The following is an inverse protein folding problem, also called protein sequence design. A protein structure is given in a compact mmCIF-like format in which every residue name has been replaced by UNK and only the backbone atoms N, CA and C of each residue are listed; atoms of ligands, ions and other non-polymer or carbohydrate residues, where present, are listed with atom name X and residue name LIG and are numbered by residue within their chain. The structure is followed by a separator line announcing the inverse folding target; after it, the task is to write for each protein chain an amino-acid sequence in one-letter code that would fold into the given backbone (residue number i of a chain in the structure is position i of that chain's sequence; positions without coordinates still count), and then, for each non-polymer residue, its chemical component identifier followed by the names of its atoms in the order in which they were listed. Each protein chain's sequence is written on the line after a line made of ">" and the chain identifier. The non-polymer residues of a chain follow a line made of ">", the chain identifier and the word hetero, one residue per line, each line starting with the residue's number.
data_IF_683635948730
#
_entry.id   IF_683635948730
#
_cell.length_a   1.000
_cell.length_b   1.000
_cell.length_c   1.000
_cell.angle_alpha   90.00
_cell.angle_beta   90.00
_cell.angle_gamma   90.00
#
_symmetry.space_group_name_H-M   'P 1'
#
loop_
_entity.id
_entity.type
_entity.pdbx_description
1 polymer ?
#
# COMPACT_ATOMS: atom_id res chain seq x y z
N UNK A 1 -37.85 -18.30 4.59
CA UNK A 1 -37.37 -18.07 4.02
C UNK A 1 -37.14 -16.50 3.71
N UNK A 2 -35.28 -16.63 4.01
CA UNK A 2 -35.18 -14.96 4.14
C UNK A 2 -33.59 -15.04 4.19
N UNK A 3 -33.12 -15.28 3.22
CA UNK A 3 -31.45 -15.15 3.19
C UNK A 3 -31.18 -13.86 4.04
N UNK A 4 -30.38 -14.17 5.20
CA UNK A 4 -29.35 -13.13 5.62
C UNK A 4 -28.26 -13.82 4.94
N UNK A 5 -27.87 -12.46 3.95
CA UNK A 5 -27.30 -11.81 3.71
C UNK A 5 -25.77 -12.00 4.52
N UNK A 6 -24.87 -13.57 4.27
CA UNK A 6 -23.95 -13.38 4.84
C UNK A 6 -22.64 -12.42 4.15
N UNK A 7 -22.02 -11.64 4.88
CA UNK A 7 -21.39 -10.74 4.91
C UNK A 7 -20.11 -11.20 5.09
N UNK A 8 -19.32 -11.39 4.17
CA UNK A 8 -17.54 -11.70 4.10
C UNK A 8 -16.66 -11.28 5.23
N UNK A 9 -15.43 -11.29 5.79
CA UNK A 9 -15.06 -10.75 6.81
C UNK A 9 -14.17 -9.55 6.44
N UNK A 10 -14.12 -9.67 4.80
CA UNK A 10 -13.46 -8.45 4.02
C UNK A 10 -14.55 -6.79 4.08
N UNK A 11 -15.41 -6.92 4.28
CA UNK A 11 -16.02 -5.37 4.46
C UNK A 11 -16.19 -4.81 5.63
N UNK A 12 -15.94 -6.00 6.71
CA UNK A 12 -16.01 -5.32 8.07
C UNK A 12 -14.56 -4.23 8.28
N UNK A 13 -13.40 -4.88 7.56
CA UNK A 13 -12.22 -4.51 8.06
C UNK A 13 -12.51 -2.97 7.08
N UNK A 14 -12.82 -3.27 5.87
CA UNK A 14 -12.87 -1.72 5.41
C UNK A 14 -14.43 -0.95 5.44
N UNK A 15 -15.42 -0.95 5.99
CA UNK A 15 -16.25 -0.29 7.03
C UNK A 15 -15.53 0.71 8.09
N UNK A 16 -14.92 -0.50 9.30
CA UNK A 16 -13.80 -0.08 10.49
C UNK A 16 -12.86 0.87 10.20
N UNK A 17 -12.02 0.84 8.87
CA UNK A 17 -11.38 1.37 8.31
C UNK A 17 -11.63 2.82 7.83
N UNK A 18 -12.73 2.91 6.89
CA UNK A 18 -13.10 4.17 6.82
C UNK A 18 -14.27 4.76 7.79
N UNK A 19 -14.64 4.21 8.81
CA UNK A 19 -15.50 4.81 9.75
C UNK A 19 -14.32 5.64 10.65
N UNK A 20 -13.44 4.75 10.74
CA UNK A 20 -12.03 5.28 11.64
C UNK A 20 -11.30 6.74 10.77
N UNK A 21 -11.54 6.37 9.52
CA UNK A 21 -11.14 7.21 8.61
C UNK A 21 -11.94 8.96 8.56
N UNK A 22 -12.91 8.85 9.20
CA UNK A 22 -13.81 10.00 9.62
C UNK A 22 -13.77 10.05 10.63
N UNK A 23 -13.44 9.83 11.74
CA UNK A 23 -12.86 10.08 12.99
C UNK A 23 -11.55 10.37 13.01
N UNK A 24 -10.07 10.11 12.25
CA UNK A 24 -9.29 10.56 12.69
C UNK A 24 -8.73 11.95 11.72
N UNK A 25 -9.84 12.58 11.23
CA UNK A 25 -9.58 13.84 9.90
C UNK A 25 -11.11 14.74 9.98
N UNK A 26 -10.97 15.33 10.50
CA UNK A 26 -11.86 16.91 10.56
C UNK A 26 -11.81 17.22 9.36
N UNK A 27 -12.09 17.03 8.35
CA UNK A 27 -11.66 18.05 7.11
C UNK A 27 -13.32 19.02 6.75
N UNK A 28 -14.20 18.69 7.67
CA UNK A 28 -15.50 19.45 7.18
C UNK A 28 -15.55 21.07 7.39
N UNK A 29 -13.98 21.43 7.27
CA UNK A 29 -13.64 23.03 7.17
C UNK A 29 -12.88 23.50 5.97
N UNK A 30 -12.75 22.87 4.79
CA UNK A 30 -11.32 23.29 3.52
C UNK A 30 -12.73 24.09 3.20
N UNK A 31 -13.06 25.24 3.01
CA UNK A 31 -13.74 26.44 1.81
C UNK A 31 -12.25 26.95 1.24
N UNK A 32 -12.30 25.81 -0.15
CA UNK A 32 -11.27 26.85 -0.62
C UNK A 32 -11.98 27.87 -1.87
N UNK A 33 -10.71 29.17 -1.70
CA UNK A 33 -11.68 30.14 -2.51
C UNK A 33 -11.00 29.55 -3.99
N UNK A 34 -11.83 30.43 -5.21
CA UNK A 34 -11.83 30.31 -6.84
C UNK A 34 -10.27 30.65 -7.13
N UNK A 35 -9.45 30.87 -6.38
CA UNK A 35 -8.00 30.77 -7.43
C UNK A 35 -7.38 29.76 -6.44
N UNK A 36 -7.44 29.15 -5.33
CA UNK A 36 -7.13 28.21 -4.89
C UNK A 36 -7.52 26.94 -5.16
N UNK A 37 -9.31 26.86 -5.70
CA UNK A 37 -9.13 26.05 -6.68
C UNK A 37 -8.86 25.84 -7.94
N UNK A 38 -8.17 27.16 -8.89
CA UNK A 38 -7.54 26.93 -10.38
C UNK A 38 -6.27 26.41 -9.67
N UNK A 39 -5.73 27.27 -8.81
CA UNK A 39 -4.25 26.55 -8.78
C UNK A 39 -4.21 24.82 -7.86
N UNK A 40 -5.31 24.55 -7.00
CA UNK A 40 -5.25 23.11 -6.88
C UNK A 40 -5.81 22.30 -8.21
N UNK A 41 -6.66 22.93 -9.16
CA UNK A 41 -6.92 22.00 -10.33
C UNK A 41 -5.69 21.93 -11.55
N UNK A 42 -5.29 23.18 -11.46
CA UNK A 42 -3.66 23.20 -12.32
C UNK A 42 -2.96 21.92 -11.63
N UNK A 43 -2.52 22.10 -10.43
CA UNK A 43 -1.41 21.15 -9.77
C UNK A 43 -2.22 19.15 -9.84
N UNK A 44 -3.32 19.10 -9.94
CA UNK A 44 -3.85 17.85 -10.08
C UNK A 44 -4.01 17.43 -11.83
N UNK A 45 -4.22 18.67 -12.46
CA UNK A 45 -4.19 18.38 -13.91
C UNK A 45 -2.52 18.21 -13.95
N UNK A 46 -1.34 18.37 -13.51
CA UNK A 46 -0.37 18.03 -13.64
C UNK A 46 0.36 16.85 -13.62
N UNK A 47 1.12 16.11 -14.96
CA UNK A 47 2.22 15.27 -14.78
C UNK A 47 1.99 14.40 -13.21
N UNK A 48 2.38 15.26 -12.01
CA UNK A 48 2.26 14.57 -10.52
C UNK A 48 1.04 13.91 -10.41
N UNK A 49 -0.13 13.52 -10.64
CA UNK A 49 -0.96 12.71 -9.91
C UNK A 49 -1.08 11.70 -10.55
N UNK A 50 -1.02 11.91 -12.13
CA UNK A 50 -0.49 10.04 -13.22
C UNK A 50 1.22 9.64 -12.47
N UNK A 51 1.90 10.33 -12.32
CA UNK A 51 3.13 10.16 -12.03
C UNK A 51 3.26 9.14 -10.87
N UNK A 52 2.90 9.28 -9.39
CA UNK A 52 2.69 9.15 -8.37
C UNK A 52 1.88 7.83 -8.33
N UNK A 53 0.87 7.70 -9.01
CA UNK A 53 -0.12 6.96 -9.14
C UNK A 53 0.79 5.73 -9.67
N UNK A 54 0.74 5.74 -10.97
CA UNK A 54 1.36 4.58 -11.65
C UNK A 54 2.68 4.07 -11.16
N UNK A 55 3.71 5.01 -10.30
CA UNK A 55 5.02 4.56 -9.58
C UNK A 55 4.16 4.13 -8.35
N UNK A 56 3.54 4.23 -7.91
CA UNK A 56 2.98 3.14 -6.32
C UNK A 56 2.35 2.27 -7.07
N UNK A 57 2.02 1.41 -8.33
CA UNK A 57 1.60 0.60 -8.71
C UNK A 57 2.74 -0.22 -9.30
N UNK A 58 3.95 0.16 -9.38
CA UNK A 58 4.73 -0.25 -10.23
C UNK A 58 5.65 -0.57 -8.63
N UNK A 59 5.97 -0.09 -7.96
CA UNK A 59 6.60 -0.01 -6.80
C UNK A 59 5.61 -1.35 -6.15
N UNK A 60 4.60 -1.17 -6.05
CA UNK A 60 3.39 -1.93 -5.21
C UNK A 60 3.94 -3.63 -6.20
N UNK A 61 4.18 -3.96 -6.88
CA UNK A 61 4.13 -4.92 -7.91
C UNK A 61 6.04 -5.58 -7.71
N UNK A 62 6.75 -4.32 -7.81
CA UNK A 62 8.07 -4.62 -7.56
C UNK A 62 8.87 -5.60 -5.79
N UNK A 63 7.84 -4.74 -5.23
CA UNK A 63 7.80 -4.93 -3.51
C UNK A 63 7.19 -6.53 -3.91
N UNK A 64 6.19 -6.58 -3.67
CA UNK A 64 5.51 -8.27 -3.95
C UNK A 64 6.07 -8.99 -4.76
N UNK A 65 6.98 -8.86 -5.95
CA UNK A 65 8.10 -9.88 -6.28
C UNK A 65 9.22 -10.04 -5.17
N UNK A 66 9.98 -8.70 -4.72
CA UNK A 66 10.64 -8.75 -3.87
C UNK A 66 10.72 -10.15 -2.42
N UNK A 67 9.54 -9.74 -2.03
CA UNK A 67 9.15 -10.54 -1.11
C UNK A 67 9.13 -11.95 -1.80
N UNK A 68 8.45 -12.42 -2.65
CA UNK A 68 8.52 -13.89 -2.87
C UNK A 68 9.81 -14.01 -3.31
N UNK A 69 10.58 -13.29 -3.87
CA UNK A 69 11.98 -13.54 -3.91
C UNK A 69 12.89 -14.24 -2.50
N UNK A 70 12.19 -13.51 -1.21
CA UNK A 70 12.45 -13.65 0.16
C UNK A 70 12.26 -14.49 0.64
N UNK A 71 10.61 -15.26 0.13
CA UNK A 71 9.98 -16.08 0.30
C UNK A 71 10.61 -17.96 -0.01
N UNK A 72 11.29 -17.32 -1.18
CA UNK A 72 12.11 -18.58 -2.19
C UNK A 72 13.34 -19.09 -1.53
N UNK A 73 13.81 -17.96 -1.45
CA UNK A 73 15.10 -18.32 -0.49
C UNK A 73 14.86 -18.82 1.05
N UNK A 74 14.37 -18.44 1.60
CA UNK A 74 14.00 -18.93 3.00
C UNK A 74 13.53 -20.42 2.74
N UNK A 75 13.23 -21.02 1.72
CA UNK A 75 12.11 -21.79 1.88
C UNK A 75 13.05 -23.00 1.78
N UNK A 76 14.24 -22.36 0.59
CA UNK A 76 15.39 -23.65 0.31
C UNK A 76 16.12 -23.72 1.54
N UNK A 77 16.48 -22.57 2.01
CA UNK A 77 17.63 -22.90 2.98
C UNK A 77 16.94 -22.95 4.14
N UNK A 78 15.69 -23.80 4.48
CA UNK A 78 15.22 -24.47 5.39
C UNK A 78 14.68 -25.86 5.32
N UNK A 79 14.84 -26.32 3.86
CA UNK A 79 14.79 -27.35 3.58
C UNK A 79 14.67 -28.32 4.87
N UNK A 80 13.96 -29.38 4.79
CA UNK A 80 14.64 -30.35 6.32
C UNK A 80 15.17 -31.30 5.86
N UNK A 81 16.53 -32.03 6.51
CA UNK A 81 16.73 -33.17 6.29
C UNK A 81 16.23 -34.43 5.60
N UNK A 82 16.77 -35.28 4.90
CA UNK A 82 15.80 -36.00 3.76
C UNK A 82 15.13 -37.44 4.93
N UNK A 83 13.84 -37.17 4.69
CA UNK A 83 13.34 -38.11 5.52
C UNK A 83 13.35 -39.47 4.93
N UNK A 84 13.91 -40.35 5.97
CA UNK A 84 14.20 -42.19 5.88
C UNK A 84 13.29 -42.94 5.79
N UNK A 85 11.96 -42.72 5.68
CA UNK A 85 10.85 -43.41 6.38
C UNK A 85 10.69 -44.06 5.29
N UNK A 86 11.31 -44.08 3.89
CA UNK A 86 11.14 -45.17 2.75
C UNK A 86 11.67 -45.99 2.40
N UNK A 87 11.56 -47.39 2.85
CA UNK A 87 12.26 -48.47 2.35
C UNK A 87 13.34 -48.30 1.05
N UNK A 88 13.26 -47.60 0.28
CA UNK A 88 13.20 -47.19 -1.23
C UNK A 88 14.60 -45.98 -0.84
N UNK A 89 14.53 -44.82 0.00
CA UNK A 89 15.57 -44.24 0.35
C UNK A 89 16.43 -44.73 1.27
N UNK A 90 15.98 -44.81 2.33
CA UNK A 90 17.07 -46.13 3.52
C UNK A 90 17.61 -47.25 2.37
N UNK A 91 17.41 -47.41 1.59
CA UNK A 91 18.73 -48.59 0.31
C UNK A 91 19.24 -47.78 -0.03
N UNK A 92 18.96 -46.80 -0.93
CA UNK A 92 19.93 -45.91 -1.65
C UNK A 92 21.10 -45.34 -0.66
N UNK A 93 20.55 -44.66 0.66
CA UNK A 93 21.37 -44.08 1.33
C UNK A 93 22.77 -45.42 1.91
N UNK A 94 21.88 -46.32 2.07
CA UNK A 94 22.47 -47.55 2.76
C UNK A 94 24.13 -47.86 1.78
N UNK A 95 23.39 -48.10 0.57
CA UNK A 95 24.43 -48.63 -0.39
C UNK A 95 25.01 -47.47 -1.10
N UNK A 96 25.38 -46.58 -1.33
CA UNK A 96 25.54 -45.13 -1.49
C UNK A 96 26.70 -44.61 -0.34
N UNK A 97 26.88 -45.08 1.24
CA UNK A 97 27.53 -44.42 2.03
C UNK A 97 28.44 -43.76 2.31
N UNK A 98 28.79 -42.87 1.01
CA UNK A 98 29.91 -41.70 1.56
C UNK A 98 29.48 -40.50 2.68
N UNK A 99 30.57 -40.17 3.42
CA UNK A 99 30.38 -38.83 3.59
C UNK A 99 29.73 -37.70 3.14
N UNK A 100 30.27 -37.50 2.01
CA UNK A 100 29.71 -36.37 1.37
C UNK A 100 28.24 -36.67 0.90
N UNK A 101 28.17 -37.91 0.82
CA UNK A 101 26.76 -38.01 0.59
C UNK A 101 25.66 -37.80 1.96
N UNK A 102 26.26 -38.58 3.25
CA UNK A 102 25.29 -38.06 4.00
C UNK A 102 25.19 -36.36 4.52
N UNK A 103 25.92 -35.63 4.67
CA UNK A 103 26.30 -34.50 4.66
C UNK A 103 25.38 -33.48 3.53
N UNK A 104 25.02 -33.70 2.60
CA UNK A 104 24.13 -33.66 1.58
C UNK A 104 22.82 -33.85 2.05
N UNK A 105 22.90 -35.33 2.52
CA UNK A 105 20.89 -35.41 3.18
C UNK A 105 20.97 -34.84 4.25
N UNK A 106 21.85 -34.91 5.22
CA UNK A 106 21.61 -33.91 6.37
C UNK A 106 21.39 -32.48 6.57
N UNK A 107 21.76 -31.87 5.04
CA UNK A 107 22.05 -30.60 4.50
C UNK A 107 20.27 -30.29 3.62
N UNK A 108 19.23 -31.09 3.45
CA UNK A 108 18.08 -31.18 3.30
C UNK A 108 18.22 -31.10 1.83
N UNK A 109 18.69 -32.18 1.06
CA UNK A 109 19.46 -31.61 -0.33
C UNK A 109 19.97 -30.72 -0.58
N UNK A 110 20.63 -29.80 -0.43
CA UNK A 110 20.64 -28.55 -0.47
C UNK A 110 22.30 -28.76 -0.36
N UNK A 111 22.35 -28.46 -2.22
CA UNK A 111 24.01 -28.27 -2.31
C UNK A 111 24.56 -27.02 -2.00
N UNK A 112 26.11 -26.68 -2.13
CA UNK A 112 26.64 -25.46 -1.80
C UNK A 112 26.32 -24.62 -2.63
N UNK A 113 26.06 -24.81 -3.73
CA UNK A 113 25.66 -23.65 -5.19
C UNK A 113 24.48 -23.19 -4.67
N UNK A 114 23.58 -24.15 -4.55
CA UNK A 114 22.25 -24.03 -4.28
C UNK A 114 22.25 -22.86 -2.75
N UNK A 115 22.43 -23.30 -1.64
CA UNK A 115 23.01 -22.56 -0.68
C UNK A 115 23.30 -21.14 -0.79
N UNK A 116 24.31 -21.34 -1.88
CA UNK A 116 25.33 -19.56 -1.86
C UNK A 116 23.90 -18.70 -2.91
N UNK A 117 23.72 -19.49 -3.93
CA UNK A 117 22.48 -18.54 -4.86
C UNK A 117 21.31 -18.19 -4.05
N UNK A 118 20.58 -19.28 -3.12
CA UNK A 118 19.73 -18.57 -2.13
C UNK A 118 20.09 -17.49 -1.23
N UNK A 119 21.42 -17.53 -1.09
CA UNK A 119 21.87 -16.53 -0.03
C UNK A 119 21.98 -15.47 -0.70
N UNK A 120 22.72 -15.09 -1.78
CA UNK A 120 22.24 -13.98 -3.27
C UNK A 120 21.09 -13.40 -3.28
N UNK A 121 19.72 -14.54 -3.35
CA UNK A 121 19.11 -13.97 -3.70
C UNK A 121 18.48 -13.24 -2.51
N UNK A 122 18.23 -13.97 -1.13
CA UNK A 122 17.92 -12.92 -0.08
C UNK A 122 18.81 -11.47 0.00
N UNK A 123 19.70 -11.52 -0.22
CA UNK A 123 20.45 -10.64 0.16
C UNK A 123 20.24 -8.98 -0.99
N UNK A 124 19.92 -9.74 -2.20
CA UNK A 124 19.31 -8.99 -3.58
C UNK A 124 18.04 -8.46 -3.34
N UNK A 125 17.16 -9.33 -2.50
CA UNK A 125 15.81 -8.82 -2.38
C UNK A 125 15.85 -7.71 -1.00
N UNK A 126 16.60 -8.44 -0.65
CA UNK A 126 16.60 -7.45 1.20
C UNK A 126 17.01 -5.99 1.17
N UNK A 127 18.25 -5.50 0.00
CA UNK A 127 18.48 -4.62 -0.73
C UNK A 127 17.58 -3.61 -1.47
N UNK A 128 16.98 -4.80 -2.43
CA UNK A 128 15.75 -4.34 -3.46
C UNK A 128 14.40 -4.03 -1.99
N UNK A 129 14.16 -4.30 -1.50
CA UNK A 129 12.80 -4.06 -0.52
C UNK A 129 13.39 -2.58 0.43
N UNK A 130 14.68 -2.19 0.79
CA UNK A 130 14.85 -0.99 1.39
C UNK A 130 14.91 0.11 1.09
N UNK A 131 15.55 -0.07 -0.80
CA UNK A 131 15.45 0.85 -2.16
C UNK A 131 13.92 1.10 -2.34
N UNK A 132 13.09 -0.16 -2.32
CA UNK A 132 11.57 0.22 -2.87
C UNK A 132 11.24 0.80 -1.27
N UNK A 133 11.63 0.89 -0.22
CA UNK A 133 10.93 1.92 0.75
C UNK A 133 11.53 3.04 0.90
N UNK A 134 12.63 3.51 0.36
CA UNK A 134 13.10 4.94 0.23
C UNK A 134 12.58 5.41 -0.76
N UNK A 135 11.86 4.84 -1.83
CA UNK A 135 11.34 5.92 -2.88
C UNK A 135 9.73 5.50 -2.22
N UNK A 136 9.33 5.22 -2.23
CA UNK A 136 7.76 5.34 -1.63
C UNK A 136 7.94 6.36 -0.36
N UNK A 137 8.63 6.61 0.40
CA UNK A 137 8.85 7.53 1.27
C UNK A 137 9.59 9.13 0.19
N UNK A 138 10.24 8.60 -0.62
CA UNK A 138 10.65 10.16 -1.32
C UNK A 138 8.96 10.52 -1.83
N UNK A 139 8.25 9.62 -2.57
CA UNK A 139 6.92 9.89 -2.67
C UNK A 139 5.92 10.38 -1.94
N UNK A 140 6.03 10.00 -0.84
CA UNK A 140 4.80 10.93 0.60
C UNK A 140 5.53 11.77 0.77
N UNK A 141 6.97 11.69 1.18
CA UNK A 141 7.27 13.43 1.25
C UNK A 141 7.55 14.36 0.01
N UNK A 142 7.20 14.15 -1.17
CA UNK A 142 6.99 15.12 -2.34
C UNK A 142 5.45 15.59 -2.30
N UNK A 143 4.64 14.22 -1.99
CA UNK A 143 3.31 14.60 -1.69
C UNK A 143 2.92 15.42 -0.66
N UNK A 144 3.86 15.19 0.47
CA UNK A 144 3.61 16.47 1.87
C UNK A 144 3.87 17.70 1.58
N UNK A 145 5.00 17.73 1.00
CA UNK A 145 5.25 19.03 0.80
C UNK A 145 4.67 19.92 -0.18
N UNK A 146 4.47 19.27 -1.55
CA UNK A 146 3.30 19.82 -2.43
C UNK A 146 1.71 20.07 -1.64
N UNK A 147 1.35 19.55 -0.78
CA UNK A 147 0.46 19.74 0.05
C UNK A 147 0.57 20.98 0.92
N UNK A 148 1.72 21.02 1.65
CA UNK A 148 1.98 22.57 2.57
C UNK A 148 2.48 23.66 1.80
N UNK A 149 2.76 23.57 0.38
CA UNK A 149 3.03 24.93 -0.77
C UNK A 149 1.57 25.12 -1.32
N UNK A 150 0.65 24.62 -0.97
CA UNK A 150 -0.91 25.24 -1.78
C UNK A 150 -1.13 25.25 -0.36
N UNK A 151 -0.78 25.09 1.19
CA UNK A 151 -1.75 25.89 2.04
C UNK A 151 -0.86 27.09 2.39
N UNK A 152 0.63 27.31 2.22
CA UNK A 152 1.75 28.41 2.25
C UNK A 152 0.50 29.73 1.48
N UNK A 153 0.44 28.92 0.02
CA UNK A 153 -0.34 29.68 -0.52
C UNK A 153 -1.61 30.13 -0.37
N UNK A 154 -2.62 29.68 0.64
CA UNK A 154 -3.48 29.89 1.10
C UNK A 154 -3.61 31.10 1.92
N UNK A 155 -2.46 31.08 2.71
CA UNK A 155 -2.40 32.23 3.70
C UNK A 155 -1.76 33.26 3.38
N UNK A 156 -1.09 33.29 2.03
CA UNK A 156 -0.62 34.56 2.14
C UNK A 156 -1.73 35.60 0.79
N UNK A 157 -2.68 34.41 0.06
CA UNK A 157 -3.90 35.44 -0.33
C UNK A 157 -4.87 36.00 0.15
N UNK A 158 -4.69 35.54 1.41
CA UNK A 158 -6.32 35.81 2.67
C UNK A 158 -5.41 36.78 3.65
N UNK A 159 -5.32 38.16 3.78
CA UNK A 159 -4.56 39.17 4.95
C UNK A 159 -6.17 38.93 6.05
N UNK A 160 -5.51 38.97 7.43
CA UNK A 160 -6.80 39.04 8.49
C UNK A 160 -7.19 40.56 7.98
N UNK A 161 -8.78 40.56 7.23
CA UNK A 161 -9.37 41.41 7.21
C UNK A 161 -10.59 41.60 8.69
N UNK A 162 -10.55 42.46 9.10
CA UNK A 162 -11.15 42.59 10.48
C UNK A 162 -12.62 42.44 10.17
N UNK A 163 -13.12 42.03 11.67
CA UNK A 163 -14.83 41.60 11.74
C UNK A 163 -15.35 42.37 10.81
N UNK A 164 -16.69 42.11 10.31
CA UNK A 164 -17.82 42.67 10.12
C UNK A 164 -19.26 41.59 10.08
N UNK A 165 -20.14 41.83 11.21
CA UNK A 165 -21.36 40.93 11.44
C UNK A 165 -21.84 40.82 10.31
N UNK A 166 -22.55 39.03 10.94
CA UNK A 166 -23.59 38.78 10.27
C UNK A 166 -24.90 38.83 10.47
N UNK A 167 -25.57 39.24 9.44
CA UNK A 167 -27.43 39.35 9.18
C UNK A 167 -27.82 38.66 8.51
N UNK A 168 -29.06 37.74 8.51
CA UNK A 168 -29.84 37.51 7.63
C UNK A 168 -29.54 36.23 6.05
N UNK A 169 -29.97 34.54 6.51
CA UNK A 169 -31.18 34.19 6.31
C UNK A 169 -31.44 34.53 4.96
N UNK A 170 -31.39 32.52 4.08
CA UNK A 170 -32.84 32.06 3.48
C UNK A 170 -32.68 30.49 3.15
N UNK A 171 -33.03 30.08 3.66
CA UNK A 171 -33.34 28.15 3.50
C UNK A 171 -33.97 27.86 2.20
N UNK A 172 -33.06 26.66 1.80
CA UNK A 172 -33.60 26.04 0.85
C UNK A 172 -33.70 24.64 0.75
N UNK A 173 -35.02 23.81 1.07
CA UNK A 173 -34.98 23.00 1.13
C UNK A 173 -34.51 21.60 0.50
N UNK A 174 -34.55 20.39 1.30
CA UNK A 174 -34.19 18.95 0.74
C UNK A 174 -34.95 18.40 -0.06
N UNK A 175 -34.88 18.01 -1.25
CA UNK A 175 -35.78 17.49 -2.43
C UNK A 175 -34.28 16.25 -2.60
N UNK A 176 -35.00 15.26 -2.10
CA UNK A 176 -34.84 13.65 -2.38
C UNK A 176 -35.41 13.15 -3.77
N UNK A 177 -34.63 13.47 -5.25
CA UNK A 177 -34.96 12.60 -5.98
C UNK A 177 -33.84 12.32 -6.90
N UNK A 178 -33.59 10.65 -6.79
CA UNK A 178 -33.05 10.23 -7.89
C UNK A 178 -32.84 10.76 -9.40
N UNK A 179 -31.65 11.13 -9.38
CA UNK A 179 -31.11 11.57 -11.14
C UNK A 179 -29.46 11.38 -10.94
N UNK A 180 -29.49 10.35 -12.19
CA UNK A 180 -28.22 10.17 -13.18
C UNK A 180 -27.07 11.09 -13.02
N UNK A 181 -26.35 10.16 -12.50
CA UNK A 181 -24.54 11.12 -12.33
C UNK A 181 -24.13 12.60 -13.56
N UNK A 182 -24.00 13.34 -12.87
CA UNK A 182 -24.01 14.51 -13.95
C UNK A 182 -22.53 13.79 -14.16
N UNK A 183 -21.94 14.49 -15.09
CA UNK A 183 -20.26 14.56 -15.98
C UNK A 183 -19.73 15.51 -15.21
N UNK A 184 -19.94 16.03 -14.39
CA UNK A 184 -19.74 17.61 -13.98
C UNK A 184 -17.82 17.13 -13.51
N UNK A 185 -17.01 18.09 -14.08
CA UNK A 185 -15.86 18.12 -13.48
C UNK A 185 -15.70 18.68 -11.55
N UNK A 186 -15.22 18.02 -11.46
CA UNK A 186 -15.09 17.92 -10.10
C UNK A 186 -14.84 19.44 -9.54
N UNK A 187 -15.42 20.06 -8.11
CA UNK A 187 -15.25 21.44 -7.90
C UNK A 187 -13.85 21.14 -7.20
N UNK A 188 -12.47 22.41 -6.98
CA UNK A 188 -11.62 22.10 -5.94
C UNK A 188 -11.46 21.83 -4.42
N UNK A 189 -12.69 22.04 -4.30
CA UNK A 189 -12.79 21.00 -2.82
C UNK A 189 -12.64 20.21 -2.98
N UNK A 190 -13.33 18.75 -3.67
CA UNK A 190 -13.68 17.67 -4.17
C UNK A 190 -12.44 17.18 -4.35
N UNK A 191 -11.35 17.54 -4.80
CA UNK A 191 -10.28 17.70 -5.44
C UNK A 191 -9.28 17.70 -4.17
N UNK A 192 -9.67 18.79 -3.35
CA UNK A 192 -8.42 18.70 -2.00
C UNK A 192 -8.73 17.60 -0.96
N UNK A 193 -9.96 17.50 -1.51
CA UNK A 193 -10.71 16.14 0.15
C UNK A 193 -9.90 15.03 -0.62
N UNK A 194 -9.60 14.75 -2.38
CA UNK A 194 -9.48 13.54 -2.74
C UNK A 194 -7.74 13.25 -2.25
N UNK A 195 -7.45 14.68 -2.83
CA UNK A 195 -5.69 14.15 -2.40
C UNK A 195 -5.21 14.14 -1.04
N UNK A 196 -5.51 14.78 -0.36
CA UNK A 196 -5.58 14.57 1.24
C UNK A 196 -6.18 13.07 1.85
N UNK A 197 -7.11 12.41 1.36
CA UNK A 197 -7.83 11.58 1.53
C UNK A 197 -6.20 10.14 0.39
N UNK A 198 -5.87 10.61 -0.91
CA UNK A 198 -4.49 9.54 -1.17
C UNK A 198 -3.57 9.87 -0.55
N UNK A 199 -2.96 10.86 0.46
CA UNK A 199 -1.78 11.06 1.07
C UNK A 199 -2.00 10.55 2.36
N UNK A 200 -3.07 10.04 2.96
CA UNK A 200 -3.20 9.30 4.15
C UNK A 200 -3.58 7.58 3.63
N UNK A 201 -4.07 7.44 3.03
CA UNK A 201 -4.17 6.06 2.30
C UNK A 201 -2.71 5.63 1.84
N UNK A 202 -1.50 6.21 1.06
CA UNK A 202 -0.32 6.12 0.89
C UNK A 202 0.45 6.16 2.09
N UNK A 203 0.21 7.04 3.05
CA UNK A 203 1.21 6.98 4.43
C UNK A 203 1.00 5.68 4.95
N UNK A 204 -0.27 4.91 5.49
CA UNK A 204 -0.24 4.07 5.83
C UNK A 204 -0.09 3.02 5.42
N UNK A 205 -0.35 2.52 4.07
CA UNK A 205 0.05 1.43 3.52
C UNK A 205 1.39 1.32 3.36
N UNK A 206 2.57 2.86 3.43
CA UNK A 206 3.91 2.42 3.90
C UNK A 206 4.52 2.47 5.12
N UNK A 207 3.63 2.74 6.11
CA UNK A 207 3.54 2.48 7.22
C UNK A 207 4.05 0.37 7.53
N UNK A 208 2.86 0.05 7.29
CA UNK A 208 2.71 -1.50 7.23
C UNK A 208 4.06 -1.92 6.09
N UNK A 209 4.19 -1.57 5.07
CA UNK A 209 5.41 -1.84 4.48
C UNK A 209 6.46 -1.65 4.78
N UNK A 210 6.42 -0.74 5.64
CA UNK A 210 7.85 -0.68 6.45
C UNK A 210 8.24 -2.34 7.59
N UNK A 211 6.58 -2.22 8.38
CA UNK A 211 6.42 -2.92 9.54
C UNK A 211 6.86 -4.62 9.04
N UNK A 212 6.71 -4.62 7.81
CA UNK A 212 6.65 -5.96 7.20
C UNK A 212 7.94 -6.15 6.51
N UNK A 213 8.94 -5.36 5.99
CA UNK A 213 10.35 -4.81 5.76
C UNK A 213 11.27 -5.47 7.17
N UNK A 214 10.77 -4.45 8.34
CA UNK A 214 11.68 -4.53 9.30
C UNK A 214 11.37 -6.31 10.18
N UNK A 215 10.04 -6.95 10.22
CA UNK A 215 9.79 -8.40 10.23
C UNK A 215 10.55 -9.57 9.66
N UNK A 216 10.85 -8.96 8.26
CA UNK A 216 11.69 -10.00 8.12
C UNK A 216 13.09 -10.56 8.53
N UNK A 217 13.03 -11.75 8.66
CA UNK A 217 14.45 -12.72 9.39
C UNK A 217 14.79 -13.62 9.12
N UNK A 218 15.77 -14.39 9.13
CA UNK A 218 16.01 -15.88 8.29
C UNK A 218 15.50 -16.50 9.75
N UNK A 219 14.25 -15.98 10.20
CA UNK A 219 13.95 -17.31 11.05
C UNK A 219 11.96 -17.20 10.61
N UNK A 220 11.80 -16.23 9.95
CA UNK A 220 10.52 -15.72 9.74
C UNK A 220 9.63 -16.94 9.04
N UNK A 221 8.76 -17.51 9.63
CA UNK A 221 8.55 -18.99 9.19
C UNK A 221 7.56 -18.76 7.95
N UNK A 222 6.94 -19.93 7.18
CA UNK A 222 6.58 -19.26 5.99
C UNK A 222 5.56 -19.26 5.81
N UNK A 223 4.39 -19.48 7.27
CA UNK A 223 3.13 -19.11 7.52
C UNK A 223 3.05 -17.23 7.73
N UNK A 224 4.25 -16.80 8.56
CA UNK A 224 4.59 -15.49 8.50
C UNK A 224 5.12 -14.53 7.20
N UNK A 225 5.30 -15.52 6.17
CA UNK A 225 5.96 -14.56 4.91
C UNK A 225 4.96 -14.72 4.19
N UNK A 226 3.42 -15.62 4.12
CA UNK A 226 2.82 -15.78 3.07
C UNK A 226 1.53 -14.61 4.03
N UNK A 227 1.56 -14.86 4.91
CA UNK A 227 0.90 -13.25 5.63
C UNK A 227 0.89 -12.13 5.12
N UNK A 228 2.44 -11.80 4.78
CA UNK A 228 3.31 -10.47 4.85
C UNK A 228 3.08 -10.57 3.16
N UNK A 229 3.24 -11.45 2.15
CA UNK A 229 2.83 -11.04 0.80
C UNK A 229 1.44 -11.09 0.80
N UNK A 230 0.57 -11.55 1.53
CA UNK A 230 -0.81 -11.83 1.46
C UNK A 230 -1.19 -9.87 1.69
N UNK A 231 -0.55 -9.22 2.65
CA UNK A 231 -0.76 -8.01 3.49
C UNK A 231 -0.38 -7.15 2.31
N UNK A 232 0.41 -7.10 1.59
CA UNK A 232 1.35 -6.38 0.64
C UNK A 232 0.56 -6.43 -0.68
N UNK A 233 0.40 -7.77 -0.79
CA UNK A 233 -0.55 -7.73 -1.95
C UNK A 233 -2.14 -7.22 -2.33
N UNK A 234 -2.54 -7.54 -0.76
CA UNK A 234 -4.18 -7.06 -1.03
C UNK A 234 -4.39 -5.23 -0.74
N UNK A 235 -3.07 -4.51 -0.37
CA UNK A 235 -2.89 -3.17 -0.12
C UNK A 235 -3.95 -2.95 1.00
N UNK A 236 -4.44 -3.49 2.47
CA UNK A 236 -5.73 -2.50 3.06
C UNK A 236 -5.72 -1.54 3.35
N UNK A 237 -4.94 -0.48 3.12
CA UNK A 237 -5.28 0.60 3.32
C UNK A 237 -5.49 1.32 2.12
N UNK A 238 -5.51 1.04 1.05
CA UNK A 238 -5.75 1.61 -0.34
C UNK A 238 -7.22 0.70 -0.63
N UNK A 239 -7.68 2.25 -0.83
CA UNK A 239 -9.18 1.78 -1.16
C UNK A 239 -8.91 1.94 -2.97
N UNK A 240 -9.28 0.81 -3.87
CA UNK A 240 -9.28 1.04 -5.20
C UNK A 240 -10.15 2.29 -5.58
N UNK A 241 -11.47 2.16 -5.07
CA UNK A 241 -12.57 3.40 -5.66
C UNK A 241 -12.00 4.46 -5.87
N UNK A 242 -11.52 4.69 -4.62
CA UNK A 242 -10.77 6.15 -4.55
C UNK A 242 -9.85 6.99 -5.39
N UNK A 243 -8.71 5.36 -5.98
CA UNK A 243 -7.81 5.57 -6.43
C UNK A 243 -8.24 5.72 -8.25
N UNK A 244 -9.40 5.32 -8.56
CA UNK A 244 -10.03 4.72 -9.62
C UNK A 244 -10.55 6.15 -10.25
N UNK A 245 -11.02 7.08 -8.45
CA UNK A 245 -11.82 7.99 -9.00
C UNK A 245 -10.95 9.18 -9.34
N UNK A 246 -9.73 9.22 -8.64
CA UNK A 246 -8.45 9.92 -9.29
C UNK A 246 -7.91 9.80 -10.49
N UNK A 247 -7.82 8.40 -10.74
CA UNK A 247 -7.62 8.23 -12.27
C UNK A 247 -8.47 8.80 -13.39
N UNK A 248 -9.72 8.96 -12.88
CA UNK A 248 -10.60 9.59 -14.05
C UNK A 248 -10.59 11.00 -13.90
N UNK A 249 -9.80 11.35 -12.98
CA UNK A 249 -9.52 13.42 -13.29
C UNK A 249 -8.18 13.64 -13.45
N UNK A 250 -7.86 12.73 -14.11
CA UNK A 250 -6.52 12.68 -14.77
C UNK A 250 -6.87 13.07 -16.11
N UNK A 251 -6.56 14.48 -17.05
CA UNK A 251 -6.54 14.66 -18.72
C UNK A 251 -6.83 13.30 -18.94
#
# INVERSE_FOLDING_TARGET
>A
MGDGIRLGPNKLIRVGVIENFKEEFEWKKLKLNTIQKKRFSRFLKSSWLVFSVGQLEELGTLGSQLLSGVQQGLELLRRPALNRTSKLIENVVETNNTESLRSYFEAGCITTHNGLQSSKKLHVCGVGLDDHLKKVRSLTNELERLLDDVNIALEMENPPSASTVSDEDEGVELNAEEATIPDKKPDANEYALLMGIIKVMIKKDHIMQEKIVSGLSLKSSSGELETYRLMWSLRPYIDDEIMKRAWKLIP
#
